data_IF_184191109869
#
_entry.id   IF_184191109869
#
_cell.length_a   1.000
_cell.length_b   1.000
_cell.length_c   1.000
_cell.angle_alpha   90.00
_cell.angle_beta   90.00
_cell.angle_gamma   90.00
#
_symmetry.space_group_name_H-M   'P 1'
#
loop_
_entity.id
_entity.type
_entity.pdbx_description
1 polymer ?
#
# COMPACT_ATOMS: atom_id res chain seq x y z
N UNK A 1 28.02 7.12 9.85
CA UNK A 1 26.97 5.79 9.03
C UNK A 1 27.04 4.26 9.86
N UNK A 2 25.97 4.71 10.30
CA UNK A 2 25.86 2.84 11.08
C UNK A 2 24.97 1.91 10.71
N UNK A 3 26.51 0.88 11.03
CA UNK A 3 26.37 -0.46 10.43
C UNK A 3 25.32 -1.13 11.05
N UNK A 4 24.84 -0.85 11.72
CA UNK A 4 23.51 -1.76 12.50
C UNK A 4 21.96 -1.77 11.99
N UNK A 5 22.02 -0.62 10.86
CA UNK A 5 20.48 -1.24 10.25
C UNK A 5 20.79 -1.90 8.88
N UNK A 6 21.74 -3.05 8.76
CA UNK A 6 21.63 -4.16 7.74
C UNK A 6 21.42 -5.21 7.90
N UNK A 7 20.58 -5.72 8.56
CA UNK A 7 19.84 -7.13 8.94
C UNK A 7 18.33 -7.37 9.60
N UNK A 8 17.77 -6.06 9.33
CA UNK A 8 16.64 -6.19 10.03
C UNK A 8 15.64 -6.32 8.44
N UNK A 9 14.56 -7.65 8.77
CA UNK A 9 13.39 -7.81 7.60
C UNK A 9 12.39 -6.66 7.70
N UNK A 10 12.36 -5.80 6.70
CA UNK A 10 11.48 -4.84 6.73
C UNK A 10 10.51 -4.93 5.63
N UNK A 11 9.30 -5.17 5.75
CA UNK A 11 8.10 -5.45 4.75
C UNK A 11 7.17 -4.73 5.33
N UNK A 12 6.89 -3.19 4.11
CA UNK A 12 5.89 -2.32 4.05
C UNK A 12 4.07 -2.56 3.68
N UNK A 13 3.07 -2.27 3.96
CA UNK A 13 2.09 -2.28 3.19
C UNK A 13 1.82 -0.84 3.42
N UNK A 14 0.65 -0.06 2.81
CA UNK A 14 0.62 1.22 1.99
C UNK A 14 -1.06 1.50 1.42
N UNK A 15 -1.42 1.58 2.63
CA UNK A 15 -3.25 2.17 2.13
C UNK A 15 -3.61 3.58 2.04
N UNK A 16 -4.21 3.72 1.50
CA UNK A 16 -5.05 5.26 1.44
C UNK A 16 -5.52 5.14 0.37
N UNK A 17 -6.94 6.55 0.55
CA UNK A 17 -7.65 6.24 -0.85
C UNK A 17 -7.09 6.54 -2.35
N UNK A 18 -7.68 6.92 -3.37
CA UNK A 18 -7.44 6.96 -4.19
C UNK A 18 -6.62 8.82 -4.68
N UNK A 19 -5.25 9.07 -5.53
CA UNK A 19 -4.59 10.04 -4.93
C UNK A 19 -3.96 10.42 -3.56
N UNK A 20 -3.74 9.99 -2.73
CA UNK A 20 -3.37 9.91 -1.54
C UNK A 20 -2.08 10.11 -1.53
N UNK A 21 -1.25 9.32 -2.70
CA UNK A 21 0.07 9.46 -2.63
C UNK A 21 1.09 8.30 -2.18
N UNK A 22 0.21 7.45 -2.35
CA UNK A 22 0.89 5.84 -1.74
C UNK A 22 1.96 5.59 -2.61
N UNK A 23 1.94 5.45 -4.27
CA UNK A 23 2.96 5.09 -5.40
C UNK A 23 4.15 6.32 -4.72
N UNK A 24 3.93 7.88 -4.92
CA UNK A 24 5.02 8.55 -4.62
C UNK A 24 5.72 8.27 -3.01
N UNK A 25 4.91 7.95 -2.29
CA UNK A 25 5.77 7.19 -1.03
C UNK A 25 6.74 5.92 -1.14
N UNK A 26 5.96 4.65 -1.63
CA UNK A 26 6.78 3.84 -1.85
C UNK A 26 8.00 3.77 -2.92
N UNK A 27 8.12 4.58 -3.96
CA UNK A 27 9.08 5.21 -4.43
C UNK A 27 9.77 5.98 -3.99
N UNK A 28 9.66 6.89 -3.43
CA UNK A 28 10.56 7.62 -2.01
C UNK A 28 11.74 6.79 -0.96
N UNK A 29 10.45 6.11 -0.80
CA UNK A 29 11.50 4.82 0.24
C UNK A 29 12.48 3.82 -0.38
N UNK A 30 12.15 3.40 -1.39
CA UNK A 30 12.94 3.11 -2.91
C UNK A 30 14.19 3.80 -3.14
N UNK A 31 13.95 5.11 -3.29
CA UNK A 31 15.16 5.60 -3.43
C UNK A 31 16.36 5.87 -2.16
N UNK A 32 15.47 6.46 -1.31
CA UNK A 32 16.40 6.06 0.33
C UNK A 32 17.26 4.97 0.20
N UNK A 33 16.23 3.69 0.11
CA UNK A 33 16.65 2.41 0.21
C UNK A 33 16.39 1.41 -0.71
N UNK A 34 17.49 1.63 -1.42
CA UNK A 34 17.32 0.29 -3.04
C UNK A 34 17.02 -0.92 -2.39
N UNK A 35 17.58 -1.94 -1.46
CA UNK A 35 17.04 -2.72 -0.78
C UNK A 35 15.58 -3.28 -1.16
N UNK A 36 14.49 -1.82 -1.21
CA UNK A 36 13.28 -2.58 -1.09
C UNK A 36 12.84 -2.61 -2.57
N UNK A 37 11.52 -3.65 -2.76
CA UNK A 37 11.21 -3.79 -4.11
C UNK A 37 9.77 -3.71 -3.52
N UNK A 38 9.03 -3.08 -4.88
CA UNK A 38 8.23 -2.31 -4.58
C UNK A 38 6.59 -3.48 -5.37
N UNK A 39 5.88 -3.76 -4.61
CA UNK A 39 4.65 -4.77 -5.68
C UNK A 39 3.42 -4.08 -5.41
N UNK A 40 2.40 -4.70 -6.07
CA UNK A 40 0.83 -4.27 -6.48
C UNK A 40 -0.05 -5.51 -6.32
N UNK A 41 -0.51 -5.24 -5.53
CA UNK A 41 -1.96 -6.34 -5.17
C UNK A 41 -2.73 -6.19 -6.36
N UNK A 42 -2.83 -4.84 -7.16
CA UNK A 42 -3.49 -4.96 -8.43
C UNK A 42 -2.71 -5.52 -9.72
N UNK A 43 -1.62 -5.78 -8.85
CA UNK A 43 -0.66 -5.88 -11.30
C UNK A 43 -0.84 -7.60 -11.72
N UNK A 44 -1.28 -8.42 -10.75
CA UNK A 44 -1.95 -9.45 -11.34
C UNK A 44 -2.96 -9.49 -11.76
N UNK A 45 -3.92 -8.79 -11.31
CA UNK A 45 -4.89 -8.45 -11.88
C UNK A 45 -4.68 -7.61 -13.40
N UNK A 46 -4.12 -6.68 -13.73
CA UNK A 46 -3.24 -6.22 -14.84
C UNK A 46 -2.79 -6.91 -15.92
N UNK A 47 -1.92 -7.60 -15.31
CA UNK A 47 -1.28 -9.31 -16.21
C UNK A 47 -2.09 -9.80 -16.47
N UNK A 48 -3.37 -9.84 -16.15
CA UNK A 48 -5.10 -11.04 -16.71
C UNK A 48 -5.33 -10.22 -17.76
N UNK A 49 -5.50 -9.09 -17.52
CA UNK A 49 -6.30 -7.98 -18.03
C UNK A 49 -5.22 -8.11 -19.70
N UNK A 50 -4.37 -7.92 -19.63
CA UNK A 50 -3.22 -7.68 -20.85
C UNK A 50 -2.86 -8.76 -21.34
N UNK A 51 -2.64 -10.12 -20.74
CA UNK A 51 -2.30 -11.01 -21.54
C UNK A 51 -4.09 -12.21 -21.86
N UNK A 52 -4.71 -12.33 -20.92
CA UNK A 52 -6.02 -12.88 -21.23
C UNK A 52 -7.21 -12.22 -21.84
N UNK A 53 -7.31 -11.08 -22.14
CA UNK A 53 -8.13 -10.28 -22.22
C UNK A 53 -8.10 -8.87 -23.18
N UNK A 54 -6.39 -9.19 -23.82
CA UNK A 54 -5.65 -8.65 -24.68
C UNK A 54 -5.77 -6.83 -24.16
N UNK A 55 -5.94 -6.72 -23.10
CA UNK A 55 -5.85 -4.83 -22.68
C UNK A 55 -4.73 -4.06 -22.80
N UNK A 56 -4.77 -3.51 -24.03
CA UNK A 56 -3.94 -2.38 -24.32
C UNK A 56 -3.71 -1.36 -23.86
N UNK A 57 -4.69 -0.53 -23.12
CA UNK A 57 -4.81 0.97 -22.66
C UNK A 57 -5.75 0.36 -20.95
N UNK A 58 -5.32 1.26 -20.29
CA UNK A 58 -5.85 0.88 -18.90
C UNK A 58 -7.44 1.02 -18.94
N UNK A 59 -7.94 -0.26 -18.90
CA UNK A 59 -9.54 -0.44 -18.72
C UNK A 59 -10.21 -0.81 -17.64
N UNK A 60 -10.53 0.22 -16.99
CA UNK A 60 -10.96 0.15 -15.09
C UNK A 60 -11.92 -0.78 -15.15
N UNK A 61 -13.01 -0.97 -15.75
CA UNK A 61 -13.94 -1.98 -15.89
C UNK A 61 -13.95 -3.09 -15.84
N UNK A 62 -13.06 -3.65 -16.90
CA UNK A 62 -12.62 -4.83 -16.97
C UNK A 62 -11.80 -5.31 -15.47
N UNK A 63 -10.66 -4.31 -15.24
CA UNK A 63 -9.41 -5.04 -14.05
C UNK A 63 -10.87 -4.72 -12.91
N UNK A 64 -11.97 -4.29 -12.68
CA UNK A 64 -12.89 -4.48 -11.70
C UNK A 64 -13.40 -5.58 -11.82
N UNK A 65 -13.93 -6.02 -12.94
CA UNK A 65 -14.36 -7.21 -12.90
C UNK A 65 -13.67 -8.63 -12.95
N UNK A 66 -12.47 -8.42 -13.55
CA UNK A 66 -11.49 -9.60 -12.97
C UNK A 66 -11.25 -9.45 -11.65
N UNK A 67 -11.17 -8.51 -11.09
CA UNK A 67 -10.42 -8.47 -9.89
C UNK A 67 -11.77 -8.87 -8.56
N UNK A 68 -13.03 -8.61 -9.21
CA UNK A 68 -14.13 -9.22 -8.43
C UNK A 68 -13.98 -10.74 -8.44
N UNK A 69 -14.40 -10.99 -9.79
CA UNK A 69 -14.36 -12.64 -10.00
C UNK A 69 -13.99 -13.30 -9.48
N UNK A 70 -12.21 -13.09 -9.46
CA UNK A 70 -11.31 -13.96 -8.92
C UNK A 70 -11.45 -14.26 -7.21
N UNK A 71 -12.15 -13.00 -6.66
CA UNK A 71 -12.47 -12.87 -5.23
C UNK A 71 -14.00 -14.03 -4.72
N UNK A 72 -14.79 -13.61 -5.75
CA UNK A 72 -15.63 -13.96 -5.42
C UNK A 72 -15.55 -16.36 -5.47
N UNK A 73 -13.93 -16.30 -6.15
CA UNK A 73 -14.19 -17.86 -6.44
C UNK A 73 -12.69 -18.06 -4.93
N UNK A 74 -12.20 -16.80 -4.61
CA UNK A 74 -11.58 -17.34 -3.67
C UNK A 74 -11.16 -15.54 -3.16
N UNK A 75 -11.80 -14.98 -1.82
CA UNK A 75 -11.27 -14.16 -1.25
C UNK A 75 -10.03 -13.53 -1.17
N UNK A 76 -9.27 -13.62 -0.81
CA UNK A 76 -7.63 -13.97 -0.52
C UNK A 76 -6.89 -13.99 -1.74
N UNK A 77 -7.50 -14.33 -2.84
CA UNK A 77 -6.63 -15.12 -4.01
C UNK A 77 -5.15 -14.13 -4.70
N UNK A 78 -5.61 -12.59 -4.30
CA UNK A 78 -4.72 -11.71 -4.92
C UNK A 78 -3.39 -11.46 -3.70
N UNK A 79 -3.61 -11.74 -2.57
CA UNK A 79 -3.09 -11.68 -1.19
C UNK A 79 -2.14 -13.08 -1.51
N UNK A 80 -2.68 -13.93 -1.09
CA UNK A 80 -2.06 -15.15 -1.44
C UNK A 80 -0.95 -15.38 -2.53
N UNK A 81 -1.25 -15.22 -3.70
CA UNK A 81 -0.43 -14.90 -5.03
C UNK A 81 0.84 -13.97 -4.57
N UNK A 82 0.62 -12.85 -3.98
CA UNK A 82 1.46 -11.91 -3.76
C UNK A 82 2.36 -12.37 -2.21
N UNK A 83 2.15 -13.43 -1.36
CA UNK A 83 2.74 -13.46 -0.58
C UNK A 83 3.60 -14.85 -1.27
N UNK A 84 3.24 -16.08 -1.63
CA UNK A 84 4.09 -16.51 -2.73
C UNK A 84 5.30 -15.88 -3.51
N UNK A 85 5.04 -14.90 -4.22
CA UNK A 85 5.71 -14.21 -4.84
C UNK A 85 7.01 -13.02 -3.88
N UNK A 86 6.24 -12.53 -2.66
CA UNK A 86 7.44 -12.36 -1.76
C UNK A 86 7.78 -13.03 -0.99
N UNK A 87 7.70 -14.08 -0.63
CA UNK A 87 8.12 -15.43 0.27
C UNK A 87 9.91 -14.96 0.80
N UNK A 88 10.09 -14.98 -0.02
CA UNK A 88 12.01 -15.18 0.07
C UNK A 88 12.29 -13.44 0.30
N UNK A 89 11.34 -12.26 -0.07
CA UNK A 89 12.19 -10.56 -0.09
C UNK A 89 12.24 -10.71 1.69
N UNK A 90 13.10 -9.79 1.63
CA UNK A 90 13.57 -8.96 2.74
C UNK A 90 12.94 -7.86 2.84
N UNK A 91 13.16 -7.25 2.08
CA UNK A 91 12.64 -5.66 2.20
C UNK A 91 11.90 -5.33 0.74
N UNK A 92 10.29 -5.40 1.35
CA UNK A 92 9.47 -4.79 0.29
C UNK A 92 8.25 -4.23 0.61
N UNK A 93 7.73 -3.18 -0.57
CA UNK A 93 6.95 -2.62 -0.42
C UNK A 93 5.33 -3.13 -1.07
N UNK A 94 4.12 -2.93 -0.22
CA UNK A 94 3.03 -3.20 -0.86
C UNK A 94 2.83 -1.75 -0.72
N UNK A 95 1.95 -1.70 -2.04
CA UNK A 95 1.71 0.16 -2.03
C UNK A 95 0.28 0.20 -2.45
N UNK A 96 -0.54 -1.02 -2.63
CA UNK A 96 -2.47 -0.72 -2.88
C UNK A 96 -3.14 -1.36 -1.78
N UNK A 97 -2.61 -1.67 -1.16
CA UNK A 97 -3.64 -2.58 -0.31
C UNK A 97 -4.83 -1.78 0.06
N UNK A 98 -5.87 -2.57 0.14
CA UNK A 98 -7.83 -1.80 0.24
C UNK A 98 -8.73 -2.54 0.78
N UNK A 99 -8.57 -3.97 1.35
CA UNK A 99 -9.36 -4.55 1.99
C UNK A 99 -8.99 -5.41 3.04
N UNK A 100 -9.81 -5.23 4.22
CA UNK A 100 -9.45 -6.25 5.83
C UNK A 100 -8.78 -7.30 5.49
N UNK A 101 -9.29 -8.46 5.27
CA UNK A 101 -8.82 -10.00 4.56
C UNK A 101 -7.07 -9.18 4.24
N UNK A 102 -6.97 -8.17 3.37
CA UNK A 102 -5.85 -8.40 2.85
C UNK A 102 -4.79 -7.51 4.05
N UNK A 103 -4.96 -6.76 4.72
CA UNK A 103 -4.69 -6.23 5.62
C UNK A 103 -4.28 -7.90 6.92
N UNK A 104 -5.17 -8.46 7.17
CA UNK A 104 -5.05 -9.76 8.43
C UNK A 104 -4.13 -10.53 8.01
N UNK A 105 -3.83 -11.39 6.27
CA UNK A 105 -2.99 -11.87 5.66
C UNK A 105 -1.72 -11.01 5.55
N UNK A 106 -1.60 -10.07 5.49
CA UNK A 106 -0.57 -8.78 5.47
C UNK A 106 0.40 -9.09 7.18
N UNK A 107 -0.65 -8.64 8.32
CA UNK A 107 -0.47 -8.95 9.47
C UNK A 107 0.75 -9.60 9.90
N UNK A 108 -0.16 -11.31 9.55
CA UNK A 108 0.82 -12.99 10.06
C UNK A 108 1.51 -12.62 9.44
N UNK A 109 1.92 -12.29 8.04
CA UNK A 109 3.39 -12.22 7.59
C UNK A 109 4.44 -10.87 7.83
N UNK A 110 4.32 -10.03 8.61
CA UNK A 110 4.52 -9.62 9.93
C UNK A 110 5.02 -8.54 8.72
N UNK A 111 4.18 -7.49 7.64
CA UNK A 111 4.19 -6.16 7.52
C UNK A 111 4.00 -5.48 8.58
N UNK A 112 4.28 -3.83 8.14
CA UNK A 112 4.41 -3.06 8.90
C UNK A 112 2.96 -2.06 8.04
N UNK A 113 2.37 -0.99 8.38
CA UNK A 113 1.13 -0.79 7.84
C UNK A 113 1.24 1.10 7.53
N UNK A 114 1.01 1.77 6.76
CA UNK A 114 1.18 3.17 6.84
C UNK A 114 -0.10 3.56 5.94
N UNK A 115 -0.81 3.93 6.84
CA UNK A 115 -2.34 4.45 6.28
C UNK A 115 -2.12 6.10 6.04
N UNK A 116 -2.38 6.62 4.57
CA UNK A 116 -2.50 7.90 4.14
C UNK A 116 -3.54 8.54 4.31
N UNK A 117 -4.14 9.53 5.00
CA UNK A 117 -5.08 10.75 4.82
C UNK A 117 -4.22 11.63 4.40
N UNK A 118 -5.70 11.81 3.11
CA UNK A 118 -5.53 13.12 2.43
C UNK A 118 -6.74 13.73 2.41
N UNK A 119 -6.76 15.23 2.97
CA UNK A 119 -7.92 16.16 3.08
C UNK A 119 -9.39 15.74 1.56
N UNK A 120 -10.28 15.97 1.45
CA UNK A 120 -10.94 15.70 0.17
C UNK A 120 -10.86 16.50 -0.99
N UNK A 121 -10.37 18.32 -0.38
CA UNK A 121 -10.03 19.16 -1.13
C UNK A 121 -9.04 18.76 -1.68
N UNK A 122 -8.16 18.13 -1.17
CA UNK A 122 -6.52 17.92 -1.89
C UNK A 122 -6.77 16.77 -3.11
N UNK A 123 -7.53 15.48 -2.65
CA UNK A 123 -7.60 14.28 -3.40
C UNK A 123 -8.30 14.85 -4.94
N UNK A 124 -9.31 15.92 -4.27
CA UNK A 124 -10.10 16.31 -6.06
C UNK A 124 -9.07 17.60 -6.78
N UNK A 125 -8.40 18.25 -5.78
CA UNK A 125 -7.25 18.89 -6.77
C UNK A 125 -5.72 17.89 -7.89
N UNK A 126 -5.39 16.84 -6.77
CA UNK A 126 -5.01 15.76 -7.61
C UNK A 126 -5.83 14.74 -8.73
N UNK A 127 -7.10 14.60 -8.31
CA UNK A 127 -7.98 14.00 -9.50
C UNK A 127 -8.14 15.13 -10.27
N UNK A 128 -8.37 15.84 -10.48
CA UNK A 128 -8.25 17.05 -11.42
C UNK A 128 -6.94 16.91 -12.23
N UNK A 129 -5.94 17.19 -11.78
CA UNK A 129 -4.43 17.37 -12.49
C UNK A 129 -4.28 16.20 -13.05
N UNK A 130 -4.92 14.91 -12.80
CA UNK A 130 -4.50 13.69 -13.04
C UNK A 130 -5.00 13.38 -14.33
N UNK A 131 -6.36 13.42 -13.81
CA UNK A 131 -7.37 13.06 -14.98
C UNK A 131 -8.33 14.41 -15.40
N UNK A 132 -7.76 15.23 -15.87
CA UNK A 132 -8.91 16.42 -16.34
C UNK A 132 -10.12 16.09 -17.20
N UNK A 133 -9.47 14.83 -18.25
CA UNK A 133 -11.11 14.54 -19.19
C UNK A 133 -11.99 13.68 -18.32
N UNK A 134 -11.48 12.74 -17.56
CA UNK A 134 -12.39 11.82 -16.83
C UNK A 134 -12.78 12.13 -15.19
N UNK A 135 -12.68 13.32 -14.41
CA UNK A 135 -12.57 13.66 -13.34
C UNK A 135 -13.91 13.50 -12.76
N UNK A 136 -15.20 13.31 -13.56
CA UNK A 136 -16.11 13.24 -12.83
C UNK A 136 -16.45 12.15 -12.20
N UNK A 137 -16.03 11.04 -13.75
CA UNK A 137 -16.12 9.58 -13.27
C UNK A 137 -15.22 8.85 -12.43
N UNK A 138 -14.39 9.98 -12.02
CA UNK A 138 -13.41 9.59 -10.76
C UNK A 138 -13.49 9.68 -9.54
N UNK A 139 -14.59 10.64 -9.50
CA UNK A 139 -15.61 11.54 -8.25
C UNK A 139 -16.13 10.17 -8.10
N UNK A 140 -17.14 10.08 -8.91
CA UNK A 140 -18.58 9.11 -8.51
C UNK A 140 -17.85 7.58 -8.25
N UNK A 141 -16.56 6.98 -8.31
CA UNK A 141 -15.86 6.03 -7.94
C UNK A 141 -15.33 5.83 -6.43
N UNK A 142 -15.42 7.29 -5.95
CA UNK A 142 -14.54 7.77 -4.64
C UNK A 142 -15.65 6.56 -3.58
N UNK A 143 -17.18 6.33 -3.86
CA UNK A 143 -17.97 5.63 -2.95
C UNK A 143 -17.93 4.05 -2.69
N UNK A 144 -16.76 3.25 -3.79
CA UNK A 144 -16.79 2.00 -4.05
C UNK A 144 -15.99 1.38 -2.75
N UNK A 145 -16.36 0.23 -2.50
CA UNK A 145 -16.04 -0.21 -1.08
C UNK A 145 -13.99 -0.54 -1.34
N UNK A 146 -13.66 -0.67 -2.20
CA UNK A 146 -12.25 -0.05 -2.21
C UNK A 146 -11.34 0.75 -1.79
N UNK A 147 -12.13 2.29 -1.36
CA UNK A 147 -11.80 3.53 -1.62
C UNK A 147 -12.22 3.62 -0.10
N UNK A 148 -13.09 2.93 0.61
CA UNK A 148 -13.71 3.48 1.96
C UNK A 148 -12.36 3.49 2.63
N UNK A 149 -11.63 2.19 2.85
CA UNK A 149 -10.27 2.08 3.49
C UNK A 149 -10.64 2.56 4.88
N UNK A 150 -11.76 1.93 5.12
CA UNK A 150 -11.87 1.45 6.72
C UNK A 150 -11.63 0.01 7.23
N UNK A 151 -10.49 0.41 7.96
CA UNK A 151 -9.86 -1.04 8.58
C UNK A 151 -9.88 -1.29 10.03
N UNK A 152 -10.39 -2.36 10.60
CA UNK A 152 -10.55 -2.66 11.62
C UNK A 152 -8.91 -2.94 12.39
N UNK A 153 -7.82 -1.94 12.72
CA UNK A 153 -6.55 -1.81 13.65
C UNK A 153 -6.50 -3.10 14.51
N UNK A 154 -5.75 -3.62 15.02
CA UNK A 154 -5.61 -4.41 15.69
C UNK A 154 -4.92 -3.91 16.76
N UNK A 155 -5.33 -2.69 18.06
CA UNK A 155 -5.55 -2.33 19.38
C UNK A 155 -4.51 -1.19 18.90
N UNK A 156 -4.77 -0.63 17.81
CA UNK A 156 -4.14 0.97 17.65
C UNK A 156 -3.13 1.33 17.66
N UNK A 157 -2.00 0.43 17.03
CA UNK A 157 -0.35 0.26 17.09
C UNK A 157 -0.13 0.66 15.81
N UNK A 158 -0.70 0.81 14.94
CA UNK A 158 -0.27 0.64 13.95
C UNK A 158 0.09 2.32 13.25
N UNK A 159 0.73 2.40 12.58
CA UNK A 159 1.58 3.90 12.43
C UNK A 159 0.04 4.47 11.14
N UNK A 160 -0.71 5.26 11.78
CA UNK A 160 -1.31 6.28 10.76
C UNK A 160 -0.30 7.76 10.63
N UNK A 161 -0.13 7.87 9.40
CA UNK A 161 0.61 8.68 9.01
C UNK A 161 -0.80 9.59 8.33
N UNK A 162 -1.26 10.66 8.89
CA UNK A 162 -1.93 11.53 7.96
C UNK A 162 -0.68 13.16 7.50
N UNK A 163 -1.16 12.67 5.95
CA UNK A 163 -0.72 13.73 5.13
C UNK A 163 -1.65 14.88 5.05
N UNK A 164 -1.74 16.18 5.97
CA UNK A 164 -2.36 17.02 5.90
C UNK A 164 -1.28 17.86 4.75
N UNK A 165 -2.18 17.96 3.85
CA UNK A 165 -1.25 19.37 2.88
C UNK A 165 0.26 19.97 2.09
N UNK A 166 0.36 20.19 3.44
CA UNK A 166 2.10 20.36 3.52
C UNK A 166 3.32 19.85 3.75
N UNK A 167 2.84 18.63 4.64
CA UNK A 167 3.86 17.71 5.03
C UNK A 167 4.60 17.25 3.40
N UNK A 168 5.91 18.12 3.35
CA UNK A 168 7.19 17.72 2.50
C UNK A 168 6.83 16.14 2.69
N UNK A 169 7.41 15.48 1.49
CA UNK A 169 8.10 14.05 1.66
C UNK A 169 8.60 13.60 2.42
N UNK A 170 9.74 14.88 2.71
CA UNK A 170 10.79 14.15 4.15
C UNK A 170 10.06 14.14 5.51
N UNK A 171 9.31 14.86 5.94
CA UNK A 171 8.63 15.06 7.48
C UNK A 171 7.76 13.56 7.42
N UNK A 172 7.18 12.98 6.32
CA UNK A 172 6.88 11.72 6.07
C UNK A 172 7.80 10.85 6.38
N UNK A 173 8.80 11.12 5.53
CA UNK A 173 10.10 9.51 6.03
C UNK A 173 10.52 9.88 6.87
N UNK A 174 10.75 11.36 7.84
CA UNK A 174 11.45 11.40 9.32
C UNK A 174 10.70 10.55 10.36
N UNK A 175 9.03 10.83 10.26
CA UNK A 175 8.43 9.90 10.58
C UNK A 175 7.94 8.72 10.94
N UNK A 176 8.42 8.01 9.28
CA UNK A 176 8.68 6.74 9.51
C UNK A 176 9.38 6.04 10.03
N UNK A 177 10.86 6.58 9.74
CA UNK A 177 11.81 6.23 10.02
C UNK A 177 11.95 6.34 11.13
N UNK A 178 11.67 7.37 12.73
CA UNK A 178 11.58 7.40 13.77
C UNK A 178 10.49 6.00 14.81
N UNK A 179 9.36 6.10 14.01
CA UNK A 179 8.62 4.64 14.20
C UNK A 179 9.27 3.15 13.92
N UNK A 180 10.19 3.17 12.76
CA UNK A 180 10.95 2.06 12.37
C UNK A 180 11.91 2.04 13.21
N UNK A 181 12.55 3.10 13.91
CA UNK A 181 13.34 2.66 14.98
C UNK A 181 13.19 2.46 16.79
N UNK A 182 11.56 3.08 16.58
CA UNK A 182 10.97 2.28 17.83
C UNK A 182 11.11 1.05 17.70
N UNK A 183 10.13 0.72 17.23
CA UNK A 183 9.62 -0.66 16.81
C UNK A 183 10.70 -1.80 16.84
N UNK A 184 12.29 -1.09 16.03
CA UNK A 184 13.02 -1.81 16.25
C UNK A 184 13.86 -2.42 17.86
N UNK A 185 13.77 -0.92 18.44
CA UNK A 185 13.78 -1.13 19.96
C UNK A 185 13.20 -1.71 20.64
N UNK A 186 11.74 -1.64 20.59
CA UNK A 186 10.68 -2.89 21.38
C UNK A 186 11.12 -4.28 21.30
N UNK A 187 11.68 -4.84 19.45
CA UNK A 187 11.83 -6.32 19.71
C UNK A 187 13.23 -6.49 20.30
N UNK A 188 13.83 -5.53 20.55
CA UNK A 188 15.07 -6.04 21.04
C UNK A 188 15.00 -6.04 22.72
N UNK A 189 14.15 -5.25 23.43
CA UNK A 189 13.74 -5.17 25.41
C UNK A 189 12.77 -6.75 25.11
N UNK A 190 12.74 -8.08 24.26
CA UNK A 190 12.39 -8.94 24.53
C UNK A 190 13.25 -10.01 25.05
N UNK A 191 13.50 -10.69 26.53
CA UNK A 191 14.81 -11.16 26.86
C UNK A 191 14.50 -12.68 26.32
N UNK A 192 15.62 -12.95 25.87
CA UNK A 192 15.93 -14.76 25.27
C UNK A 192 15.52 -15.47 26.74
N UNK A 193 14.53 -16.20 26.58
CA UNK A 193 14.00 -17.34 27.55
C UNK A 193 14.82 -18.38 27.40
#
# INVERSE_FOLDING_TARGET
MNKRLRHSKMKIAICGKMCSGKSTLANTLKIIDDRYTIYSLGQAVKDIGTNLFGMKEKDRDLLIQIGTKMREIDPDVWTKYLMEKTKYETHCIIDDMRYQNEYDILKENGFVFIQLHVSRHIQEQRLKKLYPKDFQRHLEKREHLSEKNEYVWSEGKEPVITIDNAESANIVIHRLHSFLQKNENDQMSIPLI
#
